data_IF_908785607680
#
_entry.id   IF_908785607680
#
_cell.length_a   1.000
_cell.length_b   1.000
_cell.length_c   1.000
_cell.angle_alpha   90.00
_cell.angle_beta   90.00
_cell.angle_gamma   90.00
#
_symmetry.space_group_name_H-M   'P 1'
#
loop_
_entity.id
_entity.type
_entity.pdbx_description
1 polymer ?
#
# COMPACT_ATOMS: atom_id res chain seq x y z
N UNK A 1 13.05 6.94 -2.59
CA UNK A 1 14.09 6.54 -1.17
C UNK A 1 13.84 5.44 -0.79
N UNK A 2 14.86 4.30 -1.05
CA UNK A 2 14.62 2.99 -0.56
C UNK A 2 14.41 2.71 0.81
N UNK A 3 13.40 2.40 0.91
CA UNK A 3 12.73 1.74 2.11
C UNK A 3 13.15 0.24 2.15
N UNK A 4 13.69 -0.42 2.63
CA UNK A 4 13.99 -1.80 2.54
C UNK A 4 13.86 -2.31 0.79
N UNK A 5 12.62 -2.82 1.28
CA UNK A 5 12.12 -3.52 -0.11
C UNK A 5 11.62 -2.61 -1.26
N UNK A 6 10.99 -1.64 -0.81
CA UNK A 6 10.38 -0.86 -1.35
C UNK A 6 10.89 0.55 -1.60
N UNK A 7 11.03 1.01 -3.00
CA UNK A 7 11.31 2.82 -3.25
C UNK A 7 10.08 3.39 -3.18
N UNK A 8 9.79 4.26 -2.12
CA UNK A 8 8.54 4.87 -2.13
C UNK A 8 8.60 6.46 -1.95
N UNK A 9 8.01 7.14 -2.42
CA UNK A 9 8.21 8.94 -2.23
C UNK A 9 8.41 8.71 -0.96
N UNK A 10 8.14 10.58 -0.72
CA UNK A 10 8.07 11.13 0.71
C UNK A 10 6.91 11.16 0.89
N UNK A 11 5.99 11.85 2.19
CA UNK A 11 5.11 12.18 2.48
C UNK A 11 4.63 13.19 1.62
N UNK A 12 5.11 14.24 1.21
CA UNK A 12 5.00 15.15 0.76
C UNK A 12 4.33 15.04 -0.78
N UNK A 13 4.67 13.94 -1.44
CA UNK A 13 3.73 13.11 -2.60
C UNK A 13 2.76 13.38 -2.48
N UNK A 14 1.79 12.66 -1.16
CA UNK A 14 0.80 12.15 -0.46
C UNK A 14 0.20 13.83 -0.27
N UNK A 15 1.18 14.47 0.11
CA UNK A 15 0.32 15.68 0.44
C UNK A 15 -0.29 16.41 -1.08
N UNK A 16 0.21 16.15 -1.64
CA UNK A 16 -0.40 16.72 -3.38
C UNK A 16 -1.33 15.94 -3.74
N UNK A 17 -2.11 14.87 -3.13
CA UNK A 17 -2.70 14.32 -3.48
C UNK A 17 -2.76 12.61 -4.41
N UNK A 18 -1.45 12.67 -4.42
CA UNK A 18 -1.11 11.39 -5.27
C UNK A 18 -1.20 10.03 -4.61
N UNK A 19 -1.47 9.57 -6.06
CA UNK A 19 -1.52 8.11 -5.27
C UNK A 19 0.06 7.41 -5.71
N UNK A 20 0.43 6.50 -5.24
CA UNK A 20 1.16 5.47 -5.22
C UNK A 20 1.14 4.44 -5.06
N UNK A 21 1.76 3.49 -6.26
CA UNK A 21 1.08 2.10 -6.47
C UNK A 21 2.80 1.05 -7.21
N UNK A 22 2.51 0.01 -6.41
CA UNK A 22 3.50 -0.57 -7.26
C UNK A 22 3.74 -2.12 -6.93
N UNK A 23 4.80 -2.80 -7.26
CA UNK A 23 4.67 -4.34 -7.59
C UNK A 23 5.75 -4.78 -7.31
N UNK A 24 6.05 -6.01 -6.56
CA UNK A 24 7.37 -7.10 -5.94
C UNK A 24 7.33 -8.04 -6.78
N UNK A 25 8.01 -8.42 -7.20
CA UNK A 25 8.12 -10.35 -7.83
C UNK A 25 7.24 -10.67 -8.45
N UNK A 26 6.72 -9.97 -9.37
CA UNK A 26 5.92 -9.54 -10.27
C UNK A 26 4.28 -9.84 -9.85
N UNK A 27 4.11 -10.41 -8.87
CA UNK A 27 2.52 -10.79 -8.03
C UNK A 27 2.37 -10.17 -7.02
N UNK A 28 3.45 -9.72 -6.07
CA UNK A 28 2.93 -8.72 -4.83
C UNK A 28 2.54 -7.64 -5.24
N UNK A 29 1.58 -7.24 -5.37
CA UNK A 29 1.36 -5.76 -5.67
C UNK A 29 0.86 -4.76 -4.49
N UNK A 30 1.03 -3.65 -4.28
CA UNK A 30 0.44 -2.55 -3.38
C UNK A 30 -0.04 -1.15 -4.24
N UNK A 31 -0.57 -0.42 -3.16
CA UNK A 31 -0.71 0.95 -2.98
C UNK A 31 -1.14 1.81 -2.13
N UNK A 32 -0.91 2.68 -1.89
CA UNK A 32 -1.02 3.62 -0.86
C UNK A 32 -2.37 4.84 -1.44
N UNK A 33 -3.09 5.25 -0.88
CA UNK A 33 -3.96 6.22 -1.14
C UNK A 33 -4.37 7.45 -0.47
N UNK A 34 -3.89 8.50 -0.20
CA UNK A 34 -4.24 9.64 0.89
C UNK A 34 -5.30 9.84 0.08
N UNK A 35 -6.60 9.74 1.96
CA UNK A 35 -7.80 10.21 1.95
C UNK A 35 -7.35 11.64 2.92
N UNK A 36 -7.80 12.58 2.21
CA UNK A 36 -8.19 13.79 2.84
C UNK A 36 -9.82 13.98 3.66
N UNK A 37 -9.55 14.61 4.47
CA UNK A 37 -10.50 14.95 5.60
C UNK A 37 -11.37 15.76 4.43
N UNK A 38 -12.53 15.71 4.62
CA UNK A 38 -13.72 16.98 4.12
C UNK A 38 -13.89 18.31 4.75
N UNK A 39 -13.79 19.12 4.57
CA UNK A 39 -13.82 20.37 5.45
C UNK A 39 -14.96 20.64 6.46
N UNK A 40 -15.98 19.63 5.51
CA UNK A 40 -17.45 19.77 6.45
C UNK A 40 -17.79 18.28 6.72
N UNK A 41 -16.78 17.08 7.34
CA UNK A 41 -17.15 15.80 7.99
C UNK A 41 -16.63 16.25 9.13
N UNK A 42 -16.41 14.90 9.82
CA UNK A 42 -15.93 14.52 11.20
C UNK A 42 -14.91 13.23 10.66
N UNK A 43 -14.96 13.06 9.20
CA UNK A 43 -13.90 12.32 8.66
C UNK A 43 -12.24 12.33 9.02
N UNK A 44 -11.63 12.05 9.63
CA UNK A 44 -9.77 12.25 9.46
C UNK A 44 -9.79 11.83 8.25
N UNK A 45 -8.17 12.84 7.57
CA UNK A 45 -7.36 12.19 6.97
C UNK A 45 -6.55 11.18 7.10
N UNK A 46 -6.49 10.07 6.16
CA UNK A 46 -5.84 8.99 6.34
C UNK A 46 -4.88 8.97 5.48
N UNK A 47 -3.72 7.62 5.01
CA UNK A 47 -3.31 7.30 4.30
C UNK A 47 -3.76 5.17 4.72
N UNK A 48 -4.85 5.45 3.08
CA UNK A 48 -4.94 4.16 3.03
C UNK A 48 -3.91 3.55 2.20
N UNK A 49 -3.44 2.12 2.91
CA UNK A 49 -2.64 0.81 2.33
C UNK A 49 -3.81 -0.39 1.71
N UNK A 50 -3.62 -0.75 0.38
CA UNK A 50 -4.13 -2.14 0.07
C UNK A 50 -2.80 -3.13 -0.53
N UNK A 51 -2.96 -4.50 0.02
CA UNK A 51 -2.04 -5.05 -0.72
C UNK A 51 -3.09 -6.41 -1.75
N UNK A 52 -2.52 -6.50 -2.73
CA UNK A 52 -3.00 -8.17 -2.99
C UNK A 52 -2.10 -8.40 -4.33
N UNK A 53 -2.25 -9.88 -4.59
CA UNK A 53 -1.21 -10.59 -5.38
C UNK A 53 -2.16 -10.55 -7.08
N UNK A 54 -1.26 -11.59 -7.82
CA UNK A 54 -1.82 -11.56 -8.76
C UNK A 54 -0.67 -11.12 -10.08
N UNK A 55 -1.89 -10.85 -11.01
CA UNK A 55 -1.12 -10.19 -12.26
C UNK A 55 -1.77 -8.43 -12.98
N UNK A 56 -3.44 -8.64 -12.50
CA UNK A 56 -4.21 -7.53 -12.59
C UNK A 56 -3.77 -6.21 -11.46
N UNK A 57 -4.34 -5.55 -12.39
CA UNK A 57 -3.75 -4.15 -11.63
C UNK A 57 -5.22 -4.24 -10.66
N UNK A 58 -5.14 -2.89 -9.68
CA UNK A 58 -5.60 -2.72 -8.32
C UNK A 58 -7.39 -2.73 -8.88
N UNK A 59 -7.74 -2.32 -10.03
CA UNK A 59 -9.18 -1.94 -10.15
C UNK A 59 -9.83 -3.77 -11.00
N UNK A 60 -9.13 -4.65 -11.29
CA UNK A 60 -9.17 -5.52 -11.71
C UNK A 60 -9.21 -6.50 -10.49
N UNK A 61 -8.34 -5.93 -9.40
CA UNK A 61 -7.75 -6.88 -8.03
C UNK A 61 -9.06 -7.76 -7.91
N UNK A 62 -9.51 -8.99 -7.75
CA UNK A 62 -10.56 -9.91 -7.65
C UNK A 62 -10.23 -9.77 -5.90
N UNK A 63 -9.66 -9.79 -4.96
CA UNK A 63 -9.26 -9.89 -3.51
C UNK A 63 -7.93 -8.85 -3.16
N UNK A 64 -8.30 -8.12 -1.65
CA UNK A 64 -7.49 -7.74 -1.34
C UNK A 64 -6.96 -8.54 -0.08
N UNK A 65 -5.68 -9.06 -0.31
CA UNK A 65 -5.05 -9.80 0.85
C UNK A 65 -5.20 -9.00 2.35
N UNK A 66 -4.61 -7.56 2.43
CA UNK A 66 -4.60 -6.96 3.31
C UNK A 66 -5.13 -5.60 2.95
N UNK A 67 -5.31 -4.66 4.33
CA UNK A 67 -5.87 -3.37 4.06
C UNK A 67 -5.62 -3.02 5.47
N UNK A 68 -4.68 -1.48 5.39
CA UNK A 68 -4.72 -0.59 6.79
C UNK A 68 -5.32 0.91 6.46
N UNK A 69 -5.25 1.22 7.57
CA UNK A 69 -5.10 2.58 7.20
C UNK A 69 -4.45 3.46 8.32
N UNK A 70 -3.60 4.17 8.06
CA UNK A 70 -2.73 5.12 9.40
C UNK A 70 -3.26 6.48 9.00
N UNK A 71 -2.44 7.27 9.84
CA UNK A 71 -2.42 8.73 10.43
C UNK A 71 -2.05 9.62 8.74
N UNK A 72 -2.58 10.59 8.37
CA UNK A 72 -1.60 11.27 6.95
C UNK A 72 -1.07 11.93 7.84
N UNK A 73 -0.03 11.29 7.97
CA UNK A 73 1.15 11.97 8.31
C UNK A 73 2.88 11.54 8.02
N UNK A 74 4.14 12.05 7.54
CA UNK A 74 5.19 11.15 7.65
C UNK A 74 5.52 9.99 8.25
N UNK A 75 4.44 9.67 9.31
CA UNK A 75 5.21 8.83 10.97
C UNK A 75 4.05 7.89 10.38
N UNK A 76 2.83 7.66 10.08
CA UNK A 76 2.13 7.11 9.51
C UNK A 76 2.23 6.30 8.13
N UNK A 77 3.29 6.99 7.21
CA UNK A 77 4.04 6.63 6.22
C UNK A 77 4.68 5.29 6.53
N UNK A 78 5.19 5.86 7.54
CA UNK A 78 6.42 4.99 7.93
C UNK A 78 5.65 3.76 8.41
N UNK A 79 4.69 3.51 9.21
CA UNK A 79 3.81 2.87 9.69
C UNK A 79 2.75 1.84 8.61
N UNK A 80 2.61 2.98 7.51
CA UNK A 80 2.13 1.88 6.47
C UNK A 80 3.70 0.99 5.21
N UNK A 81 4.69 1.58 5.68
CA UNK A 81 5.86 1.04 5.29
C UNK A 81 6.19 -0.13 6.18
N UNK A 82 5.77 -0.02 7.44
CA UNK A 82 5.99 -1.78 8.30
C UNK A 82 5.16 -2.46 7.55
N UNK A 83 3.71 -2.01 7.64
CA UNK A 83 3.12 -3.17 6.91
C UNK A 83 3.40 -3.54 5.74
N UNK A 84 3.92 -2.78 4.66
CA UNK A 84 3.85 -3.42 3.50
C UNK A 84 5.09 -4.51 3.79
N UNK A 85 5.78 -3.99 4.36
CA UNK A 85 7.16 -5.57 4.73
C UNK A 85 7.02 -6.25 5.68
N UNK A 86 5.76 -6.63 6.63
CA UNK A 86 5.49 -7.44 6.44
C UNK A 86 4.86 -8.42 5.73
N UNK A 87 3.49 -7.87 5.32
CA UNK A 87 3.28 -8.44 4.23
C UNK A 87 4.06 -9.16 2.94
N UNK A 88 5.11 -8.18 2.33
CA UNK A 88 5.59 -9.05 1.96
C UNK A 88 6.64 -9.76 2.29
N UNK A 89 7.17 -10.12 3.58
CA UNK A 89 7.89 -11.26 3.86
C UNK A 89 6.55 -12.23 3.98
N UNK A 90 6.17 -12.22 4.51
CA UNK A 90 4.60 -13.45 4.53
C UNK A 90 4.29 -14.37 3.26
N UNK A 91 4.27 -13.12 2.16
CA UNK A 91 4.72 -13.55 0.92
C UNK A 91 5.73 -14.21 0.34
N UNK A 92 6.90 -14.08 0.47
CA UNK A 92 7.97 -14.65 0.17
C UNK A 92 7.67 -16.16 0.90
N UNK A 93 7.25 -16.35 2.13
CA UNK A 93 7.22 -17.39 2.43
C UNK A 93 6.48 -18.10 1.59
N UNK A 94 4.81 -17.84 1.05
CA UNK A 94 3.89 -18.62 0.44
C UNK A 94 3.86 -18.11 -1.07
N UNK A 95 4.56 -17.55 -1.63
CA UNK A 95 4.58 -17.24 -3.17
C UNK A 95 4.99 -18.66 -3.68
N UNK A 96 5.26 -19.51 -3.15
CA UNK A 96 5.75 -20.84 -3.86
C UNK A 96 4.60 -21.81 -4.00
N UNK A 97 3.39 -21.74 -3.04
CA UNK A 97 2.40 -22.86 -2.92
C UNK A 97 1.80 -21.66 -3.55
N UNK A 98 1.21 -20.54 -3.91
CA UNK A 98 0.54 -19.94 -4.74
C UNK A 98 0.55 -19.95 -6.60
N UNK A 99 -0.58 -20.36 -6.36
CA UNK A 99 -0.39 -20.07 -8.25
C UNK A 99 -1.15 -19.25 -8.54
N UNK A 100 -0.73 -18.21 -9.91
CA UNK A 100 -1.27 -17.47 -10.43
C UNK A 100 -1.66 -17.42 -12.02
N UNK A 101 -3.28 -17.16 -12.18
CA UNK A 101 -3.82 -17.31 -13.26
C UNK A 101 -2.70 -16.45 -14.23
#
# INVERSE_FOLDING_TARGET
>A
MLHGYFDLPTFYFFEEGNIWSGSLYTNFNYRIVPKKAKKDSDEKSELRMAVWYGTKCFDMAEELVAQYSEDYSAEGLEACIAHLTKEFEHFKEIRKTLSFD
#
